data_IF_813701932664
#
_entry.id   IF_813701932664
#
_cell.length_a   1.000
_cell.length_b   1.000
_cell.length_c   1.000
_cell.angle_alpha   90.00
_cell.angle_beta   90.00
_cell.angle_gamma   90.00
#
_symmetry.space_group_name_H-M   'P 1'
#
loop_
_entity.id
_entity.type
_entity.pdbx_description
1 polymer ?
#
# COMPACT_ATOMS: atom_id res chain seq x y z
N UNK A 1 26.00 4.23 -75.67
CA UNK A 1 24.65 4.74 -75.48
C UNK A 1 24.07 3.64 -75.09
N UNK A 2 23.39 3.39 -73.81
CA UNK A 2 22.83 1.74 -73.71
C UNK A 2 21.45 1.78 -74.79
N UNK A 3 21.12 1.04 -75.49
CA UNK A 3 20.23 0.83 -76.65
C UNK A 3 19.24 0.95 -76.06
N UNK A 4 17.34 1.37 -77.07
CA UNK A 4 16.12 1.74 -76.46
C UNK A 4 16.16 0.30 -75.64
N UNK A 5 16.03 -1.21 -76.35
CA UNK A 5 15.54 -2.36 -75.68
C UNK A 5 16.61 -2.54 -74.27
N UNK A 6 17.71 -2.40 -74.00
CA UNK A 6 18.11 -2.82 -72.59
C UNK A 6 17.65 -1.55 -71.57
N UNK A 7 17.61 -0.12 -71.93
CA UNK A 7 16.83 1.04 -71.11
C UNK A 7 15.43 0.45 -70.63
N UNK A 8 14.61 -0.37 -71.36
CA UNK A 8 12.82 -1.03 -71.33
C UNK A 8 13.18 -2.21 -70.57
N UNK A 9 14.05 -2.81 -70.50
CA UNK A 9 14.11 -4.15 -69.82
C UNK A 9 15.06 -3.68 -68.12
N UNK A 10 15.61 -2.94 -68.23
CA UNK A 10 15.92 -2.21 -67.40
C UNK A 10 15.05 -1.09 -66.25
N UNK A 11 14.46 -0.70 -67.68
CA UNK A 11 13.03 -0.15 -66.06
C UNK A 11 12.43 -1.28 -65.62
N UNK A 12 11.83 -2.24 -66.72
CA UNK A 12 11.17 -3.13 -65.86
C UNK A 12 11.85 -4.01 -64.56
N UNK A 13 12.82 -3.79 -64.64
CA UNK A 13 13.97 -4.80 -63.80
C UNK A 13 13.66 -3.78 -62.43
N UNK A 14 14.27 -2.42 -62.67
CA UNK A 14 13.76 -1.43 -61.77
C UNK A 14 12.14 -1.53 -61.00
N UNK A 15 11.22 -1.18 -62.06
CA UNK A 15 10.18 -1.42 -61.68
C UNK A 15 9.99 -2.95 -60.31
N UNK A 16 9.90 -4.38 -61.25
CA UNK A 16 9.55 -5.16 -60.27
C UNK A 16 10.72 -5.94 -59.17
N UNK A 17 11.87 -4.64 -58.74
CA UNK A 17 12.47 -4.27 -58.07
C UNK A 17 12.11 -3.72 -56.53
N UNK A 18 11.70 -2.16 -57.07
CA UNK A 18 10.66 -1.70 -55.94
C UNK A 18 9.55 -2.29 -55.59
N UNK A 19 8.43 -2.59 -56.56
CA UNK A 19 7.49 -3.23 -56.15
C UNK A 19 8.03 -4.35 -54.86
N UNK A 20 9.19 -5.19 -55.67
CA UNK A 20 9.18 -6.50 -54.21
C UNK A 20 9.74 -5.73 -53.21
N UNK A 21 10.37 -5.32 -53.35
CA UNK A 21 10.84 -4.13 -51.90
C UNK A 21 9.78 -3.57 -50.95
N UNK A 22 8.83 -3.06 -51.93
CA UNK A 22 7.59 -2.41 -51.20
C UNK A 22 6.83 -3.07 -50.73
N UNK A 23 6.82 -4.64 -51.27
CA UNK A 23 5.76 -5.36 -50.59
C UNK A 23 6.63 -6.34 -49.43
N UNK A 24 8.01 -6.64 -49.42
CA UNK A 24 8.93 -6.86 -48.73
C UNK A 24 8.64 -6.40 -47.30
N UNK A 25 8.74 -4.91 -47.44
CA UNK A 25 8.56 -3.95 -46.44
C UNK A 25 7.66 -3.86 -45.89
N UNK A 26 6.38 -4.28 -46.41
CA UNK A 26 4.73 -3.73 -45.78
C UNK A 26 4.68 -5.46 -44.79
N UNK A 27 5.28 -6.76 -45.69
CA UNK A 27 5.26 -7.47 -45.03
C UNK A 27 6.10 -7.84 -43.54
N UNK A 28 6.97 -6.66 -43.83
CA UNK A 28 7.79 -6.93 -42.08
C UNK A 28 7.31 -5.94 -41.37
N UNK A 29 6.55 -4.84 -41.91
CA UNK A 29 6.04 -4.21 -40.63
C UNK A 29 4.79 -4.72 -40.82
N UNK A 30 4.36 -5.36 -41.26
CA UNK A 30 2.84 -6.19 -41.04
C UNK A 30 3.36 -7.46 -39.58
N UNK A 31 4.19 -8.23 -39.90
CA UNK A 31 4.49 -9.48 -38.94
C UNK A 31 5.80 -8.54 -37.80
N UNK A 32 6.13 -7.39 -37.66
CA UNK A 32 6.53 -6.78 -36.65
C UNK A 32 5.43 -5.69 -36.03
N UNK A 33 5.32 -5.53 -36.48
CA UNK A 33 3.81 -4.06 -35.57
C UNK A 33 2.96 -5.50 -35.13
N UNK A 34 2.62 -6.40 -36.14
CA UNK A 34 1.90 -7.90 -35.08
C UNK A 34 2.42 -8.21 -33.91
N UNK A 35 3.57 -8.48 -34.52
CA UNK A 35 4.24 -9.00 -33.28
C UNK A 35 4.30 -8.28 -31.85
N UNK A 36 4.60 -7.06 -32.22
CA UNK A 36 4.77 -6.09 -31.04
C UNK A 36 3.41 -5.47 -30.31
N UNK A 37 2.96 -5.07 -31.16
CA UNK A 37 1.18 -5.59 -30.40
C UNK A 37 0.68 -6.70 -29.37
N UNK A 38 0.92 -8.15 -29.83
CA UNK A 38 0.48 -8.98 -29.46
C UNK A 38 1.23 -9.01 -27.97
N UNK A 39 2.32 -8.44 -28.11
CA UNK A 39 3.62 -9.31 -27.08
C UNK A 39 3.59 -7.86 -26.13
N UNK A 40 2.89 -6.83 -26.32
CA UNK A 40 2.70 -5.17 -25.55
C UNK A 40 1.49 -5.48 -24.71
N UNK A 41 0.49 -6.08 -25.78
CA UNK A 41 -0.46 -6.18 -24.96
C UNK A 41 -0.97 -7.58 -24.21
N UNK A 42 -0.18 -8.45 -24.30
CA UNK A 42 0.17 -9.50 -23.70
C UNK A 42 1.23 -8.93 -22.42
N UNK A 43 2.39 -7.95 -22.17
CA UNK A 43 2.54 -7.66 -21.43
C UNK A 43 1.99 -6.65 -20.45
N UNK A 44 1.01 -6.09 -21.28
CA UNK A 44 -0.05 -5.24 -20.28
C UNK A 44 -0.93 -5.99 -19.80
N UNK A 45 -1.86 -7.12 -20.20
CA UNK A 45 -2.45 -7.84 -19.63
C UNK A 45 -1.75 -8.91 -18.32
N UNK A 46 -0.79 -9.62 -18.37
CA UNK A 46 -0.15 -10.34 -17.49
C UNK A 46 0.28 -8.98 -16.56
N UNK A 47 0.17 -7.89 -16.51
CA UNK A 47 1.60 -7.05 -15.80
C UNK A 47 2.42 -7.31 -15.14
N UNK A 48 2.98 -8.42 -15.71
CA UNK A 48 4.42 -9.17 -15.15
C UNK A 48 5.35 -8.34 -15.15
N UNK A 49 5.70 -8.17 -13.19
CA UNK A 49 6.90 -7.96 -13.15
C UNK A 49 8.41 -8.24 -13.60
N UNK A 50 8.35 -9.84 -14.00
CA UNK A 50 9.14 -10.74 -14.24
C UNK A 50 9.94 -10.05 -15.29
N UNK A 51 11.20 -9.65 -15.43
CA UNK A 51 12.34 -9.72 -16.69
C UNK A 51 12.32 -11.33 -17.38
N UNK A 52 12.14 -12.40 -16.84
CA UNK A 52 12.16 -13.73 -17.98
C UNK A 52 10.67 -13.36 -19.09
N UNK A 53 9.88 -13.18 -18.57
CA UNK A 53 8.52 -12.81 -19.10
C UNK A 53 8.85 -11.71 -20.51
N UNK A 54 9.70 -10.72 -20.00
CA UNK A 54 10.05 -9.62 -20.95
C UNK A 54 10.66 -10.03 -22.09
N UNK A 55 11.54 -10.73 -21.28
CA UNK A 55 12.68 -11.15 -22.34
C UNK A 55 12.01 -12.33 -23.22
N UNK A 56 11.62 -12.97 -22.88
CA UNK A 56 10.77 -14.00 -24.23
C UNK A 56 9.54 -13.04 -25.22
N UNK A 57 8.67 -12.13 -24.65
CA UNK A 57 8.09 -11.54 -25.53
C UNK A 57 9.04 -10.42 -26.02
N UNK A 58 10.36 -10.07 -25.70
CA UNK A 58 11.03 -8.82 -26.59
C UNK A 58 11.67 -10.19 -28.05
N UNK A 59 12.12 -10.98 -27.34
CA UNK A 59 12.79 -11.94 -28.11
C UNK A 59 12.10 -12.98 -29.27
N UNK A 60 10.64 -12.70 -28.99
CA UNK A 60 9.38 -13.58 -29.56
C UNK A 60 9.73 -12.31 -30.90
N UNK A 61 9.23 -10.77 -31.09
CA UNK A 61 9.16 -9.53 -31.42
C UNK A 61 10.67 -9.70 -32.63
N UNK A 62 11.27 -9.96 -31.66
CA UNK A 62 12.94 -9.66 -32.87
C UNK A 62 13.01 -11.09 -33.74
N UNK A 63 12.38 -12.25 -33.34
CA UNK A 63 12.29 -13.46 -34.12
C UNK A 63 11.23 -13.10 -35.18
N UNK A 64 10.04 -12.89 -34.78
CA UNK A 64 9.16 -13.09 -35.59
C UNK A 64 9.60 -11.66 -36.71
N UNK A 65 10.09 -10.50 -36.24
CA UNK A 65 10.98 -9.62 -37.57
C UNK A 65 12.19 -10.63 -38.80
N UNK A 66 12.95 -11.21 -37.77
CA UNK A 66 13.62 -11.55 -38.32
C UNK A 66 13.59 -12.43 -39.31
N UNK A 67 12.25 -13.44 -38.67
CA UNK A 67 11.86 -14.48 -39.98
C UNK A 67 11.26 -13.19 -41.35
N UNK A 68 10.60 -12.64 -41.04
CA UNK A 68 10.02 -11.75 -41.66
C UNK A 68 10.94 -11.27 -42.95
N UNK A 69 11.93 -10.71 -42.32
CA UNK A 69 12.71 -10.08 -42.70
C UNK A 69 13.66 -11.35 -43.94
N UNK A 70 13.89 -12.35 -43.37
CA UNK A 70 14.29 -13.56 -43.85
C UNK A 70 13.40 -14.09 -45.23
N UNK A 71 12.59 -14.04 -44.87
CA UNK A 71 11.20 -14.57 -45.69
C UNK A 71 10.90 -13.81 -46.82
N UNK A 72 10.87 -12.41 -46.75
CA UNK A 72 10.01 -11.36 -47.94
C UNK A 72 11.05 -10.93 -47.71
N UNK A 73 12.04 -9.94 -47.72
CA UNK A 73 13.22 -8.87 -47.67
C UNK A 73 14.51 -9.52 -48.37
N UNK A 74 14.91 -10.70 -47.78
CA UNK A 74 16.36 -11.46 -48.22
C UNK A 74 16.16 -11.26 -49.54
N UNK A 75 15.12 -12.32 -50.37
CA UNK A 75 14.95 -12.58 -52.04
C UNK A 75 15.04 -11.41 -52.34
N UNK A 76 14.54 -9.95 -52.08
CA UNK A 76 14.53 -8.94 -52.68
C UNK A 76 16.13 -7.90 -52.80
N UNK A 77 16.67 -8.30 -51.95
CA UNK A 77 18.52 -7.96 -52.08
C UNK A 77 19.43 -8.79 -52.34
N UNK A 78 19.26 -10.10 -52.29
CA UNK A 78 20.37 -10.85 -52.61
C UNK A 78 19.66 -11.75 -54.21
N UNK A 79 18.63 -11.76 -54.38
CA UNK A 79 18.19 -12.25 -56.25
C UNK A 79 18.83 -11.09 -57.00
N UNK A 80 19.38 -11.03 -58.18
CA UNK A 80 19.75 -10.07 -58.58
C UNK A 80 19.38 -10.47 -59.71
N UNK A 81 18.10 -10.88 -60.30
CA UNK A 81 17.85 -11.00 -62.04
C UNK A 81 18.36 -10.15 -62.55
N UNK A 82 19.21 -10.98 -63.72
CA UNK A 82 19.77 -10.49 -64.95
C UNK A 82 18.65 -9.84 -65.83
N UNK A 83 19.06 -8.90 -66.54
CA UNK A 83 18.77 -8.46 -67.80
C UNK A 83 18.19 -9.58 -68.54
N UNK A 84 19.17 -10.65 -68.90
CA UNK A 84 18.42 -11.87 -69.16
C UNK A 84 17.04 -12.67 -68.49
N UNK A 85 17.03 -12.49 -67.32
CA UNK A 85 16.14 -13.38 -66.61
C UNK A 85 14.84 -12.65 -67.05
N UNK A 86 14.80 -11.63 -66.57
CA UNK A 86 14.03 -10.41 -66.82
C UNK A 86 13.52 -11.03 -68.10
N UNK A 87 14.10 -10.98 -69.20
CA UNK A 87 13.92 -10.90 -70.95
C UNK A 87 13.20 -12.52 -71.00
N UNK A 88 13.79 -14.04 -70.19
CA UNK A 88 13.13 -14.77 -70.12
C UNK A 88 11.43 -14.75 -69.34
N UNK A 89 11.27 -14.24 -68.87
CA UNK A 89 10.01 -14.10 -67.97
C UNK A 89 8.95 -13.18 -68.53
N UNK A 90 9.50 -11.84 -69.31
CA UNK A 90 8.58 -11.49 -70.37
C UNK A 90 8.06 -12.24 -71.47
N UNK A 91 9.23 -12.92 -71.62
CA UNK A 91 8.37 -13.90 -72.62
C UNK A 91 7.48 -15.37 -72.50
N UNK A 92 7.88 -15.80 -71.26
CA UNK A 92 7.10 -16.31 -70.82
C UNK A 92 5.58 -15.94 -70.38
N UNK A 93 5.38 -15.05 -70.55
CA UNK A 93 4.07 -13.59 -70.33
C UNK A 93 3.45 -13.49 -71.62
N UNK A 94 4.26 -13.17 -72.58
CA UNK A 94 4.14 -12.96 -74.23
C UNK A 94 5.05 -13.82 -74.52
N UNK A 95 4.05 -15.38 -74.99
CA UNK A 95 4.91 -16.08 -76.32
C UNK A 95 5.26 -15.86 -77.77
N UNK A 96 4.33 -14.94 -77.88
CA UNK A 96 4.24 -14.06 -79.44
C UNK A 96 5.81 -13.36 -79.63
N UNK A 97 6.85 -13.28 -78.92
CA UNK A 97 7.91 -12.75 -78.18
C UNK A 97 9.23 -13.62 -79.18
N UNK A 98 9.01 -15.59 -78.94
CA UNK A 98 9.59 -16.05 -79.49
C UNK A 98 11.33 -16.24 -79.54
N UNK A 99 11.57 -15.87 -78.15
CA UNK A 99 12.74 -16.16 -77.84
C UNK A 99 13.91 -14.30 -78.70
N UNK A 100 13.00 -13.83 -78.97
CA UNK A 100 13.30 -12.44 -79.72
C UNK A 100 14.03 -11.28 -78.90
N UNK A 101 13.55 -11.62 -78.15
CA UNK A 101 13.97 -10.49 -76.58
C UNK A 101 15.42 -10.96 -76.17
N UNK A 102 15.45 -12.24 -75.64
CA UNK A 102 16.59 -12.69 -74.56
C UNK A 102 17.38 -12.47 -76.02
N UNK A 103 17.36 -13.17 -77.35
CA UNK A 103 18.49 -13.21 -78.05
C UNK A 103 18.71 -12.25 -78.74
N UNK A 104 18.09 -11.20 -78.56
CA UNK A 104 18.13 -9.32 -79.12
C UNK A 104 19.51 -9.29 -78.38
N UNK A 105 19.30 -9.35 -76.41
CA UNK A 105 19.99 -8.55 -75.32
C UNK A 105 21.31 -9.09 -75.43
N UNK A 106 21.34 -10.89 -76.12
CA UNK A 106 22.68 -11.71 -76.24
C UNK A 106 23.40 -11.29 -77.10
N UNK A 107 23.13 -10.14 -78.24
CA UNK A 107 23.31 -9.81 -79.29
C UNK A 107 24.14 -8.46 -79.22
N UNK A 108 23.25 -8.01 -78.11
CA UNK A 108 23.65 -6.95 -77.73
C UNK A 108 24.70 -6.49 -76.90
N UNK A 109 25.23 -7.50 -76.43
CA UNK A 109 26.42 -7.61 -75.10
C UNK A 109 27.70 -8.41 -75.85
N UNK A 110 27.54 -8.70 -77.57
CA UNK A 110 28.60 -9.50 -78.10
C UNK A 110 29.32 -8.11 -78.92
N UNK A 111 30.54 -8.43 -79.01
CA UNK A 111 31.04 -7.13 -80.31
C UNK A 111 30.41 -7.55 -81.39
N UNK A 112 30.11 -6.28 -81.73
CA UNK A 112 29.44 -5.94 -83.49
C UNK A 112 30.33 -6.79 -84.95
N UNK A 113 32.25 -7.07 -84.37
CA UNK A 113 33.12 -8.00 -85.45
C UNK A 113 33.02 -9.33 -84.80
N UNK A 114 32.68 -9.90 -84.06
CA UNK A 114 32.58 -11.31 -83.50
C UNK A 114 32.16 -12.32 -84.72
N UNK A 115 33.47 -13.07 -85.13
CA UNK A 115 33.46 -13.50 -86.26
C UNK A 115 32.67 -15.21 -85.68
N UNK A 116 32.08 -15.18 -84.36
CA UNK A 116 31.59 -16.61 -84.33
C UNK A 116 29.95 -16.16 -83.88
N UNK A 117 29.66 -14.58 -84.13
CA UNK A 117 28.49 -14.49 -83.84
C UNK A 117 27.36 -14.39 -84.77
N UNK A 118 27.41 -14.78 -86.17
CA UNK A 118 26.46 -15.24 -87.30
C UNK A 118 26.76 -13.56 -88.33
N UNK A 119 25.83 -13.66 -89.04
CA UNK A 119 25.55 -12.51 -89.81
C UNK A 119 24.99 -11.41 -89.12
N UNK A 120 26.47 -9.82 -89.12
CA UNK A 120 25.96 -8.27 -88.76
C UNK A 120 24.57 -7.92 -88.94
N UNK A 121 23.95 -8.40 -90.16
CA UNK A 121 22.80 -7.86 -90.90
C UNK A 121 21.33 -8.57 -90.33
N UNK A 122 21.82 -10.34 -90.12
CA UNK A 122 20.89 -10.73 -89.54
C UNK A 122 20.57 -10.37 -87.97
N UNK A 123 21.87 -9.88 -87.53
CA UNK A 123 21.78 -9.40 -85.84
C UNK A 123 20.69 -8.73 -85.87
N UNK A 124 21.09 -7.23 -86.48
CA UNK A 124 20.46 -5.89 -86.60
C UNK A 124 18.96 -6.22 -86.72
N UNK A 125 18.66 -6.95 -88.23
CA UNK A 125 17.42 -7.43 -88.34
C UNK A 125 16.48 -7.91 -86.84
N UNK A 126 16.78 -9.04 -86.46
CA UNK A 126 16.34 -9.52 -85.39
C UNK A 126 16.21 -8.34 -83.84
N UNK A 127 17.31 -7.68 -83.58
CA UNK A 127 17.09 -6.49 -83.16
C UNK A 127 16.44 -5.49 -83.24
N UNK A 128 16.15 -5.00 -84.75
CA UNK A 128 14.71 -4.33 -84.96
C UNK A 128 13.80 -4.67 -84.49
N UNK A 129 13.06 -5.94 -85.07
CA UNK A 129 12.08 -6.50 -84.87
C UNK A 129 11.83 -6.56 -83.53
N UNK A 130 12.40 -7.18 -82.82
CA UNK A 130 12.42 -7.17 -81.15
C UNK A 130 11.91 -5.87 -80.58
N UNK A 131 12.73 -4.68 -81.35
CA UNK A 131 12.53 -4.23 -80.44
C UNK A 131 11.08 -3.13 -80.95
N UNK A 132 10.71 -3.64 -82.15
CA UNK A 132 8.85 -3.00 -82.78
C UNK A 132 8.73 -4.00 -81.96
N UNK A 133 8.15 -5.47 -81.19
CA UNK A 133 7.39 -6.06 -81.10
C UNK A 133 7.46 -5.61 -79.60
N UNK A 134 8.23 -4.93 -79.03
CA UNK A 134 8.32 -5.00 -77.74
C UNK A 134 8.10 -3.49 -77.24
N UNK A 135 7.97 -2.52 -78.38
CA UNK A 135 7.35 -0.90 -78.37
C UNK A 135 5.62 -1.50 -78.14
N UNK A 136 4.96 -2.42 -78.96
CA UNK A 136 3.87 -2.42 -79.13
C UNK A 136 2.97 -3.11 -77.66
N UNK A 137 3.67 -4.15 -77.06
CA UNK A 137 3.65 -4.35 -75.55
C UNK A 137 3.75 -3.82 -74.31
N UNK A 138 2.37 -3.75 -73.47
CA UNK A 138 1.71 -3.30 -72.41
C UNK A 138 3.10 -3.87 -71.38
N UNK A 139 3.85 -3.58 -71.08
CA UNK A 139 5.03 -3.87 -70.11
C UNK A 139 5.03 -3.26 -68.65
N UNK A 140 3.84 -2.67 -68.70
CA UNK A 140 3.49 -2.17 -66.87
C UNK A 140 2.46 -3.40 -66.54
N UNK A 141 2.18 -4.47 -67.15
CA UNK A 141 1.18 -5.43 -66.76
C UNK A 141 2.16 -6.35 -66.39
N UNK A 142 3.08 -6.51 -66.58
CA UNK A 142 3.79 -7.49 -66.20
C UNK A 142 4.00 -7.72 -64.60
N UNK A 143 3.84 -7.00 -64.00
CA UNK A 143 4.19 -6.35 -62.40
C UNK A 143 2.55 -6.15 -61.71
N UNK A 144 2.08 -7.19 -61.62
CA UNK A 144 0.73 -7.02 -60.95
C UNK A 144 0.58 -6.57 -60.04
N UNK A 145 0.27 -5.06 -59.11
CA UNK A 145 0.25 -4.83 -58.34
C UNK A 145 -0.81 -4.75 -57.67
N UNK A 146 -1.89 -5.65 -58.21
CA UNK A 146 -3.33 -6.13 -57.85
C UNK A 146 -3.17 -6.83 -56.91
N UNK A 147 -2.40 -7.89 -56.86
CA UNK A 147 -1.94 -9.12 -55.76
C UNK A 147 -1.47 -8.64 -54.77
N UNK A 148 -0.59 -7.45 -54.69
CA UNK A 148 -0.17 -7.00 -53.65
C UNK A 148 -0.37 -6.15 -53.18
N UNK A 149 -1.63 -5.35 -52.93
CA UNK A 149 -2.46 -4.74 -52.55
C UNK A 149 -3.32 -5.14 -51.25
N UNK A 150 -3.43 -6.26 -50.56
CA UNK A 150 -4.05 -6.65 -49.15
C UNK A 150 -2.47 -6.74 -48.30
N UNK A 151 -1.05 -6.96 -48.82
CA UNK A 151 -0.23 -6.73 -48.08
C UNK A 151 0.01 -5.10 -47.33
N UNK A 152 -0.21 -4.61 -48.87
CA UNK A 152 -0.10 -2.64 -48.05
C UNK A 152 -1.55 -2.10 -47.63
N UNK A 153 -2.43 -2.69 -48.17
CA UNK A 153 -3.79 -2.27 -46.98
C UNK A 153 -3.54 -2.95 -45.18
N UNK A 154 -3.19 -4.36 -45.18
CA UNK A 154 -2.79 -4.85 -44.09
C UNK A 154 -1.91 -3.82 -43.26
N UNK A 155 -0.70 -3.64 -43.73
CA UNK A 155 0.44 -2.78 -43.36
C UNK A 155 -0.44 -1.46 -42.63
N UNK A 156 -1.24 -0.74 -43.25
CA UNK A 156 -1.82 0.37 -43.12
C UNK A 156 -2.75 0.28 -41.97
N UNK A 157 -3.46 -0.44 -42.26
CA UNK A 157 -4.72 -0.88 -41.00
C UNK A 157 -3.56 -1.00 -39.79
N UNK A 158 -2.55 -1.71 -40.23
CA UNK A 158 -1.73 -2.11 -38.35
C UNK A 158 -1.25 -0.71 -38.01
N UNK A 159 -0.69 0.30 -39.00
CA UNK A 159 -0.01 1.58 -38.87
C UNK A 159 -1.61 2.05 -38.21
N UNK A 160 -2.33 2.60 -38.57
CA UNK A 160 -3.48 2.71 -38.20
C UNK A 160 -4.10 2.57 -36.90
N UNK A 161 -3.86 1.43 -36.69
CA UNK A 161 -4.37 0.85 -34.92
C UNK A 161 -3.32 1.44 -34.38
N UNK A 162 -2.01 1.32 -34.80
CA UNK A 162 -0.88 1.72 -33.86
C UNK A 162 -0.91 3.25 -33.34
N UNK A 163 -1.33 3.98 -34.24
CA UNK A 163 -1.43 5.30 -34.47
C UNK A 163 -3.09 5.84 -33.44
N UNK A 164 -3.98 4.78 -33.83
CA UNK A 164 -4.66 5.01 -32.78
C UNK A 164 -4.66 5.01 -31.60
N UNK A 165 -4.10 3.77 -31.21
CA UNK A 165 -3.66 3.77 -29.91
C UNK A 165 -2.87 4.50 -29.10
N UNK A 166 -1.93 4.69 -29.98
CA UNK A 166 -0.83 6.25 -29.42
C UNK A 166 -1.47 7.89 -29.36
N UNK A 167 -2.49 8.24 -29.76
CA UNK A 167 -3.31 9.32 -29.79
C UNK A 167 -4.02 8.86 -28.46
N UNK A 168 -4.64 7.84 -27.99
CA UNK A 168 -5.66 7.17 -27.14
C UNK A 168 -4.75 7.82 -25.53
N UNK A 169 -3.24 6.75 -25.81
CA UNK A 169 -2.71 6.63 -24.56
C UNK A 169 -1.15 6.36 -24.90
N UNK A 170 -0.86 7.70 -25.03
CA UNK A 170 0.68 7.98 -25.94
C UNK A 170 2.01 7.35 -24.27
N UNK A 171 1.37 7.61 -23.33
CA UNK A 171 2.08 6.98 -21.79
C UNK A 171 2.03 5.84 -22.05
N UNK A 172 0.82 5.59 -22.20
CA UNK A 172 1.47 3.43 -21.96
C UNK A 172 2.22 3.03 -23.66
N UNK A 173 1.63 3.59 -24.08
CA UNK A 173 2.02 2.91 -25.77
C UNK A 173 3.16 3.55 -25.72
N UNK A 174 4.13 4.18 -25.47
CA UNK A 174 5.70 4.66 -25.29
C UNK A 174 6.07 3.46 -24.71
N UNK A 175 5.41 3.37 -22.98
CA UNK A 175 5.94 2.13 -21.81
C UNK A 175 5.71 1.04 -22.64
N UNK A 176 4.85 0.69 -23.18
CA UNK A 176 5.34 -1.08 -24.02
C UNK A 176 6.35 -1.07 -24.72
N UNK A 177 6.50 -0.19 -25.69
CA UNK A 177 7.67 -0.12 -26.61
C UNK A 177 9.07 0.05 -26.12
N UNK A 178 9.01 0.68 -25.28
CA UNK A 178 10.23 1.12 -23.85
C UNK A 178 10.40 -0.43 -23.24
N UNK A 179 9.13 -0.83 -22.74
CA UNK A 179 9.14 -2.37 -21.78
C UNK A 179 9.56 -3.48 -22.92
N UNK A 180 9.56 -3.60 -24.41
CA UNK A 180 10.01 -4.45 -25.74
C UNK A 180 11.33 -4.67 -25.81
N UNK A 181 11.85 -2.95 -26.08
CA UNK A 181 13.33 -2.53 -26.79
C UNK A 181 14.13 -2.64 -25.41
N UNK A 182 13.97 -2.34 -24.44
CA UNK A 182 14.83 -2.66 -23.43
C UNK A 182 14.43 -3.38 -22.41
N UNK A 183 14.25 -4.91 -22.64
CA UNK A 183 13.54 -6.08 -21.44
C UNK A 183 14.20 -5.88 -20.38
N UNK A 184 15.51 -5.65 -20.04
CA UNK A 184 16.53 -5.50 -18.70
C UNK A 184 15.98 -4.40 -17.81
N UNK A 185 15.31 -3.26 -18.45
CA UNK A 185 14.79 -1.94 -17.69
C UNK A 185 13.89 -2.47 -16.45
N UNK A 186 13.91 -1.62 -15.89
CA UNK A 186 12.98 -1.81 -14.63
C UNK A 186 11.77 -1.31 -14.82
N UNK A 187 11.56 -0.40 -15.71
CA UNK A 187 10.31 0.03 -16.19
C UNK A 187 8.96 -0.31 -15.65
N UNK A 188 8.54 -0.10 -14.50
CA UNK A 188 7.18 -0.72 -14.09
C UNK A 188 5.97 0.20 -14.74
N UNK A 189 4.95 -0.92 -15.14
CA UNK A 189 3.44 0.11 -15.83
C UNK A 189 2.64 1.10 -14.30
N UNK A 190 2.08 2.13 -15.21
CA UNK A 190 1.67 3.11 -13.79
C UNK A 190 0.58 2.62 -13.27
N UNK A 191 0.88 2.86 -12.13
CA UNK A 191 0.11 1.93 -10.81
C UNK A 191 -1.59 2.55 -11.15
N UNK A 192 -2.50 2.01 -10.71
CA UNK A 192 -3.98 2.06 -10.32
C UNK A 192 -4.27 2.75 -9.33
N UNK A 193 -3.74 2.07 -8.48
CA UNK A 193 -3.84 1.92 -6.55
C UNK A 193 -2.33 2.88 -6.14
N UNK A 194 -3.08 3.74 -5.24
CA UNK A 194 -1.97 4.38 -4.36
C UNK A 194 -1.91 4.31 -3.12
N UNK A 195 -1.73 3.32 -2.33
CA UNK A 195 -1.70 2.69 -1.07
C UNK A 195 -1.70 3.62 -0.02
N UNK A 196 -2.34 4.16 1.35
CA UNK A 196 -1.30 5.33 1.83
C UNK A 196 -2.08 4.35 3.31
N UNK A 197 -1.01 4.60 4.49
CA UNK A 197 -1.73 3.82 5.90
C UNK A 197 -2.18 5.02 6.46
N UNK A 198 -3.05 4.83 7.11
CA UNK A 198 -4.05 5.87 7.93
C UNK A 198 -3.32 5.20 9.37
N UNK A 199 -2.75 6.52 9.73
CA UNK A 199 -2.06 6.72 11.17
C UNK A 199 -1.76 5.31 11.73
N UNK A 200 -0.60 4.81 11.87
CA UNK A 200 -0.20 3.25 11.89
C UNK A 200 0.10 3.77 13.47
N UNK A 201 0.16 2.68 14.17
CA UNK A 201 0.50 2.65 15.60
C UNK A 201 1.68 1.98 15.60
N UNK A 202 2.94 3.31 16.07
CA UNK A 202 4.28 2.67 15.65
C UNK A 202 4.97 2.07 17.53
N UNK A 203 3.84 2.07 18.60
CA UNK A 203 3.97 1.34 19.90
C UNK A 203 2.42 0.26 19.62
N UNK A 204 2.21 -0.88 20.88
CA UNK A 204 1.30 -1.46 21.08
C UNK A 204 2.02 -2.43 22.37
N UNK A 205 1.21 -2.08 23.29
CA UNK A 205 1.22 -2.43 24.68
C UNK A 205 1.18 -4.16 24.01
N UNK A 206 1.60 -4.80 25.37
CA UNK A 206 2.24 -6.36 25.25
C UNK A 206 0.72 -7.10 25.63
N UNK A 207 0.60 -7.47 24.62
CA UNK A 207 -1.27 -8.63 24.74
C UNK A 207 -1.80 -8.31 23.72
N UNK A 208 -2.18 -7.05 23.61
CA UNK A 208 -3.09 -5.93 23.10
C UNK A 208 -3.28 -6.15 21.29
N UNK A 209 -4.55 -5.97 20.97
CA UNK A 209 -4.67 -5.96 19.73
C UNK A 209 -3.71 -4.70 18.89
N UNK A 210 -3.51 -5.70 18.04
CA UNK A 210 -2.78 -4.28 16.69
C UNK A 210 -3.82 -4.05 15.31
N UNK A 211 -3.89 -3.15 15.15
CA UNK A 211 -4.72 -2.46 13.98
C UNK A 211 -4.03 -1.91 12.91
N UNK A 212 -3.94 -2.27 11.93
CA UNK A 212 -3.51 -1.40 10.58
C UNK A 212 -4.87 -1.29 9.85
N UNK A 213 -4.77 0.06 9.51
CA UNK A 213 -5.45 0.75 8.25
C UNK A 213 -5.10 1.09 7.11
N UNK A 214 -5.49 1.07 5.66
CA UNK A 214 -4.84 1.48 4.72
C UNK A 214 -6.29 2.03 4.00
N UNK A 215 -6.02 3.27 2.95
CA UNK A 215 -6.64 3.75 1.99
C UNK A 215 -6.19 3.99 0.81
N UNK A 216 -6.74 3.73 -0.16
CA UNK A 216 -6.36 4.26 -1.80
C UNK A 216 -6.06 5.91 -1.65
N UNK A 217 -5.23 6.55 -2.15
CA UNK A 217 -5.08 7.54 -2.10
C UNK A 217 -6.72 8.12 -3.20
N UNK A 218 -6.87 7.21 -4.80
CA UNK A 218 -7.25 7.70 -5.48
C UNK A 218 -9.23 7.10 -4.59
N UNK A 219 -9.40 6.58 -3.81
CA UNK A 219 -10.71 6.59 -3.69
C UNK A 219 -11.16 4.64 -3.73
N UNK A 220 -11.06 4.00 -4.48
CA UNK A 220 -10.80 2.78 -5.13
C UNK A 220 -9.55 1.91 -4.93
N UNK A 221 -10.24 1.01 -3.55
CA UNK A 221 -9.41 0.13 -2.97
C UNK A 221 -9.21 -1.56 -3.86
N UNK A 222 -8.18 -1.70 -4.28
CA UNK A 222 -7.89 -2.95 -5.01
C UNK A 222 -8.73 -4.30 -4.34
N UNK A 223 -9.28 -5.11 -4.93
CA UNK A 223 -10.28 -6.25 -4.21
C UNK A 223 -9.18 -7.25 -3.50
N UNK A 224 -7.46 -7.27 -3.99
CA UNK A 224 -7.10 -8.05 -2.76
C UNK A 224 -6.38 -7.35 -2.15
N UNK A 225 -5.99 -7.40 -0.51
CA UNK A 225 -4.90 -6.44 -0.06
C UNK A 225 -4.57 -7.74 1.13
N UNK A 226 -3.30 -7.64 0.97
CA UNK A 226 -2.45 -8.58 1.73
C UNK A 226 -1.51 -7.78 2.63
N UNK A 227 -1.29 -8.16 4.06
CA UNK A 227 -0.64 -8.00 4.77
C UNK A 227 0.52 -8.92 5.17
N UNK A 228 1.68 -8.20 5.38
CA UNK A 228 2.27 -8.96 5.87
C UNK A 228 3.31 -9.09 6.77
N UNK A 229 3.02 -9.71 7.64
CA UNK A 229 4.20 -9.61 9.20
C UNK A 229 5.64 -9.98 9.06
N UNK A 230 6.93 -8.87 9.67
CA UNK A 230 8.28 -9.68 10.32
C UNK A 230 8.29 -9.93 11.84
N UNK A 231 8.36 -11.02 12.22
CA UNK A 231 8.86 -10.46 13.29
C UNK A 231 10.41 -11.45 13.51
N UNK A 232 11.48 -11.15 14.19
CA UNK A 232 12.51 -10.75 14.49
C UNK A 232 12.78 -12.25 14.65
N UNK A 233 13.79 -12.53 13.73
CA UNK A 233 14.60 -14.30 14.07
C UNK A 233 13.99 -15.09 12.82
N UNK A 234 12.81 -14.80 11.82
CA UNK A 234 11.75 -15.25 10.55
C UNK A 234 12.45 -14.69 9.70
N UNK A 235 12.75 -15.84 8.76
CA UNK A 235 13.12 -15.44 7.48
C UNK A 235 11.81 -14.68 6.58
N UNK A 236 12.72 -13.23 5.82
CA UNK A 236 11.35 -13.04 4.94
C UNK A 236 10.69 -14.08 4.07
N UNK A 237 11.44 -15.66 3.79
CA UNK A 237 10.04 -15.74 2.72
C UNK A 237 8.98 -17.30 3.38
N UNK A 238 9.27 -17.09 5.23
CA UNK A 238 8.30 -17.82 5.52
C UNK A 238 7.09 -17.36 6.14
N UNK A 239 6.71 -15.67 6.34
CA UNK A 239 5.84 -14.89 6.41
C UNK A 239 4.69 -15.21 5.80
N UNK A 240 3.62 -16.06 5.83
CA UNK A 240 2.21 -15.83 5.02
C UNK A 240 1.45 -15.09 4.93
N UNK A 241 1.17 -14.19 3.40
CA UNK A 241 0.74 -13.03 3.68
C UNK A 241 -1.00 -13.61 4.02
N UNK A 242 -1.44 -12.33 4.69
CA UNK A 242 -2.75 -12.91 5.40
C UNK A 242 -3.85 -11.55 4.89
N UNK A 243 -4.97 -12.00 4.44
CA UNK A 243 -6.30 -11.27 3.88
C UNK A 243 -6.10 -10.15 4.62
N UNK A 244 -6.73 -8.64 4.38
CA UNK A 244 -7.41 -7.80 4.66
C UNK A 244 -8.89 -7.47 4.79
N UNK A 245 -9.72 -7.14 5.85
CA UNK A 245 -11.10 -7.09 5.37
C UNK A 245 -11.28 -5.89 5.45
N UNK A 246 -12.15 -5.63 4.32
CA UNK A 246 -12.75 -4.17 4.16
C UNK A 246 -13.96 -3.89 5.02
N UNK A 247 -13.92 -2.40 5.21
CA UNK A 247 -14.50 -1.60 5.72
C UNK A 247 -14.85 -0.20 5.74
N UNK A 248 -15.68 -0.04 4.75
CA UNK A 248 -16.04 1.12 3.98
C UNK A 248 -15.28 1.70 2.67
N UNK A 249 -14.54 2.74 2.89
CA UNK A 249 -13.29 3.49 1.92
C UNK A 249 -12.14 2.89 2.58
N UNK A 250 -11.79 1.84 3.60
CA UNK A 250 -10.30 1.31 4.13
C UNK A 250 -10.62 -0.09 3.96
N UNK A 251 -9.32 0.04 4.48
CA UNK A 251 -8.87 -1.70 4.67
C UNK A 251 -8.66 -1.88 5.96
N UNK A 252 -8.88 -3.21 6.36
CA UNK A 252 -8.64 -3.10 8.30
C UNK A 252 -8.02 -4.52 7.93
N UNK A 253 -7.15 -4.56 9.12
CA UNK A 253 -6.46 -6.35 9.17
C UNK A 253 -6.10 -5.74 11.29
N UNK A 254 -6.29 -6.57 11.86
CA UNK A 254 -5.98 -7.06 13.09
C UNK A 254 -5.41 -8.54 13.47
N UNK A 255 -4.05 -8.13 14.37
CA UNK A 255 -3.57 -9.12 14.78
C UNK A 255 -3.69 -9.15 16.53
N UNK A 256 -4.56 -10.03 16.78
CA UNK A 256 -5.53 -10.35 18.07
C UNK A 256 -4.51 -10.03 19.38
N UNK A 257 -3.06 -10.55 19.01
CA UNK A 257 -2.46 -10.63 20.46
C UNK A 257 -0.77 -10.20 20.19
N UNK A 258 -0.49 -9.24 20.54
CA UNK A 258 0.66 -8.76 20.14
C UNK A 258 1.84 -9.23 21.57
N UNK A 259 2.89 -10.13 21.03
CA UNK A 259 3.64 -10.13 22.22
C UNK A 259 5.34 -10.36 22.08
N UNK A 260 5.67 -9.80 20.76
CA UNK A 260 6.49 -9.49 20.65
C UNK A 260 7.04 -8.59 19.50
N UNK A 261 7.80 -7.53 19.35
CA UNK A 261 8.19 -6.71 18.01
C UNK A 261 7.86 -7.14 16.64
N UNK A 262 7.88 -6.50 15.70
CA UNK A 262 7.49 -6.75 14.43
C UNK A 262 7.45 -5.72 13.61
N UNK A 263 7.76 -5.72 11.89
CA UNK A 263 7.61 -4.93 11.34
C UNK A 263 6.32 -5.64 10.25
N UNK A 264 5.48 -4.49 9.98
CA UNK A 264 4.16 -4.76 9.10
C UNK A 264 4.68 -3.72 8.02
N UNK A 265 4.12 -5.04 6.92
CA UNK A 265 3.48 -4.28 5.29
C UNK A 265 2.57 -4.50 5.01
N UNK A 266 2.15 -3.45 3.97
CA UNK A 266 0.35 -3.79 3.35
C UNK A 266 1.22 -4.12 1.64
N UNK A 267 0.23 -4.44 1.18
CA UNK A 267 0.25 -5.08 -0.63
C UNK A 267 -0.72 -5.20 -0.74
N UNK A 268 -1.08 -5.04 -1.88
CA UNK A 268 -2.12 -4.87 -2.95
C UNK A 268 -2.49 -4.16 -4.09
N UNK A 269 -3.26 -5.03 -4.94
CA UNK A 269 -4.00 -4.81 -6.69
C UNK A 269 -2.20 -4.51 -7.42
N UNK A 270 -1.77 -3.48 -7.80
CA UNK A 270 -0.72 -3.20 -8.35
C UNK A 270 0.52 -2.26 -7.69
N UNK A 271 0.06 -1.80 -6.03
CA UNK A 271 0.87 -1.34 -4.90
C UNK A 271 1.32 -2.32 -4.37
N UNK A 272 2.78 -2.19 -4.37
CA UNK A 272 3.64 -2.95 -3.72
C UNK A 272 4.92 -2.10 -2.65
N UNK A 273 4.52 -0.90 -2.76
CA UNK A 273 5.36 0.34 -2.96
C UNK A 273 5.46 0.86 -0.76
N UNK A 274 4.35 0.04 -0.46
CA UNK A 274 4.34 1.01 1.41
C UNK A 274 5.41 0.17 1.98
N UNK A 275 5.86 1.33 2.91
CA UNK A 275 7.42 1.06 3.45
C UNK A 275 7.17 -0.22 4.48
N UNK A 276 7.74 -0.70 5.00
CA UNK A 276 7.67 -1.03 6.13
C UNK A 276 7.73 -0.47 7.63
N UNK A 277 6.98 -0.62 8.80
CA UNK A 277 6.52 0.29 9.46
C UNK A 277 6.59 -1.31 10.88
N UNK A 278 8.07 -0.25 11.36
CA UNK A 278 8.25 -1.01 12.88
C UNK A 278 7.30 -0.89 13.76
N UNK A 279 6.55 -1.81 14.78
CA UNK A 279 5.77 -2.02 15.72
C UNK A 279 6.64 -2.62 16.99
N UNK A 280 7.69 -1.46 17.90
CA UNK A 280 7.62 -1.88 18.80
C UNK A 280 6.28 -2.43 20.36
N UNK A 281 6.90 -3.35 20.47
CA UNK A 281 6.29 -3.82 22.09
C UNK A 281 6.58 -3.19 23.01
N UNK A 282 5.93 -2.62 23.60
CA UNK A 282 6.14 -2.11 25.06
C UNK A 282 5.18 -2.59 26.31
N UNK A 283 5.84 -3.16 27.52
CA UNK A 283 4.91 -3.40 28.52
C UNK A 283 4.60 -2.29 29.42
N UNK A 284 3.23 -1.62 29.75
CA UNK A 284 2.61 -1.27 31.09
C UNK A 284 3.77 -1.34 31.86
N UNK A 285 3.82 0.24 32.80
CA UNK A 285 4.43 0.38 33.49
C UNK A 285 3.41 -0.50 35.00
N UNK A 286 3.20 -1.24 36.12
CA UNK A 286 2.25 -2.05 37.23
C UNK A 286 3.21 -1.17 38.29
N UNK A 287 1.71 -1.30 39.06
CA UNK A 287 2.07 -1.51 39.92
C UNK A 287 2.29 -2.53 41.14
N UNK A 288 3.87 -2.27 41.31
CA UNK A 288 4.33 -3.17 42.46
C UNK A 288 3.67 -3.50 44.22
N UNK A 289 3.63 -1.87 44.75
CA UNK A 289 3.29 -2.05 45.97
C UNK A 289 2.77 -0.93 45.87
N UNK A 290 1.41 -0.60 46.82
CA UNK A 290 0.72 0.34 47.26
C UNK A 290 0.95 0.35 48.92
N UNK A 291 1.57 1.58 49.32
CA UNK A 291 1.39 1.53 50.96
C UNK A 291 0.16 3.48 51.10
N UNK A 292 -0.83 2.60 51.95
CA UNK A 292 -1.99 3.71 52.13
C UNK A 292 -1.80 4.24 53.80
N UNK A 293 -1.63 5.20 53.85
CA UNK A 293 -1.41 5.34 55.26
C UNK A 293 -2.56 6.71 55.94
N UNK A 294 -3.71 6.47 56.46
CA UNK A 294 -4.32 7.05 56.93
C UNK A 294 -4.26 8.15 57.81
N UNK A 295 -4.59 9.22 58.47
CA UNK A 295 -4.19 10.16 59.20
C UNK A 295 -5.48 11.30 59.53
N UNK A 296 -6.51 10.00 60.70
CA UNK A 296 -7.74 10.44 61.23
C UNK A 296 -7.57 12.38 61.41
N UNK A 297 -8.71 12.91 61.16
CA UNK A 297 -9.10 14.36 62.13
C UNK A 297 -8.96 14.09 63.34
N UNK A 298 -7.48 15.72 63.96
CA UNK A 298 -7.12 15.35 65.32
C UNK A 298 -8.05 15.29 66.44
N UNK A 299 -9.48 15.80 66.06
CA UNK A 299 -10.17 15.68 67.15
C UNK A 299 -10.78 13.94 67.59
N UNK A 300 -10.45 13.32 66.82
CA UNK A 300 -10.61 11.43 66.90
C UNK A 300 -9.62 11.59 68.06
N UNK A 301 -8.55 11.85 68.42
CA UNK A 301 -7.85 11.02 69.04
C UNK A 301 -6.60 10.10 68.12
N UNK A 302 -7.16 9.58 66.95
CA UNK A 302 -6.57 8.70 66.70
C UNK A 302 -5.23 8.57 65.94
N UNK A 303 -4.13 8.16 66.10
CA UNK A 303 -3.21 8.33 65.69
C UNK A 303 -3.14 7.82 63.91
N UNK A 304 -1.68 8.10 63.54
CA UNK A 304 -1.51 7.67 61.91
C UNK A 304 -1.81 5.90 61.79
N UNK A 305 -2.09 5.85 60.85
CA UNK A 305 -2.18 4.16 60.77
C UNK A 305 -2.06 3.68 59.68
N UNK A 306 -1.43 2.75 59.23
CA UNK A 306 -1.31 1.66 57.86
C UNK A 306 -2.97 1.08 57.42
N UNK A 307 -2.94 1.22 56.17
CA UNK A 307 -4.53 0.60 55.82
C UNK A 307 -4.12 -0.24 53.51
N UNK A 308 -4.67 -1.21 54.32
CA UNK A 308 -5.06 -1.57 52.80
C UNK A 308 -5.17 -0.85 51.63
N UNK A 309 -4.97 -1.17 50.82
CA UNK A 309 -5.41 -0.46 48.97
C UNK A 309 -7.35 -0.01 49.50
N UNK A 310 -7.71 -0.86 50.12
CA UNK A 310 -9.06 -0.89 50.20
C UNK A 310 -9.10 -0.26 51.56
N UNK A 311 -9.65 1.30 51.05
CA UNK A 311 -9.68 2.36 52.45
C UNK A 311 -10.88 1.99 53.00
N UNK A 312 -11.27 2.40 54.02
CA UNK A 312 -12.46 3.02 55.05
C UNK A 312 -12.12 3.54 56.82
N UNK A 313 -12.61 4.70 56.06
CA UNK A 313 -12.06 5.86 57.27
C UNK A 313 -13.38 6.82 57.72
N UNK A 314 -13.06 7.85 58.49
CA UNK A 314 -14.26 8.70 58.95
C UNK A 314 -13.78 9.64 57.83
N UNK A 315 -14.92 10.59 57.88
CA UNK A 315 -15.00 11.71 57.09
C UNK A 315 -14.16 12.82 57.17
N UNK A 316 -13.02 13.34 56.13
CA UNK A 316 -12.33 14.61 56.78
C UNK A 316 -10.81 13.56 56.90
N UNK A 317 -10.98 12.30 57.22
CA UNK A 317 -9.55 11.77 57.08
C UNK A 317 -8.68 12.21 56.00
N UNK A 318 -7.44 12.11 56.15
CA UNK A 318 -6.31 13.21 55.33
C UNK A 318 -5.34 11.51 55.20
N UNK A 319 -5.31 11.66 53.56
CA UNK A 319 -4.79 10.05 52.81
C UNK A 319 -3.23 10.56 52.29
N UNK A 320 -2.08 10.00 52.82
CA UNK A 320 -0.98 9.72 52.36
C UNK A 320 -0.73 8.50 51.60
N UNK A 321 0.07 8.08 50.07
CA UNK A 321 0.23 7.24 49.42
C UNK A 321 1.80 6.81 49.43
N UNK A 322 2.42 5.64 49.61
CA UNK A 322 3.44 5.31 48.59
C UNK A 322 3.13 4.48 47.29
N UNK A 323 3.36 4.72 46.47
CA UNK A 323 3.64 3.60 45.46
C UNK A 323 5.19 2.94 44.75
N UNK A 324 5.19 1.86 44.39
CA UNK A 324 6.40 1.48 44.08
C UNK A 324 6.12 0.70 42.96
N UNK A 325 6.43 1.22 41.83
CA UNK A 325 6.25 0.65 40.34
C UNK A 325 7.71 -0.01 39.56
N UNK A 326 6.99 -0.94 38.85
CA UNK A 326 8.09 -2.00 38.09
C UNK A 326 9.16 -1.31 36.92
N UNK A 327 8.63 -0.08 36.77
CA UNK A 327 9.35 0.63 35.62
C UNK A 327 9.46 2.24 35.68
N UNK A 328 10.09 2.88 35.42
CA UNK A 328 10.14 4.40 35.29
C UNK A 328 9.20 4.74 34.86
N UNK A 329 8.72 5.62 35.56
CA UNK A 329 7.37 6.49 35.36
C UNK A 329 7.52 8.05 34.80
N UNK A 330 7.27 9.07 34.19
CA UNK A 330 6.86 10.35 34.02
C UNK A 330 5.83 10.64 34.71
N UNK A 331 4.93 10.45 35.01
CA UNK A 331 3.79 11.12 35.75
C UNK A 331 2.67 9.83 36.60
N UNK A 332 2.40 9.90 37.94
CA UNK A 332 1.31 9.66 38.13
C UNK A 332 0.02 10.22 39.39
N UNK A 333 -1.00 9.40 39.15
CA UNK A 333 -2.06 10.34 39.64
C UNK A 333 -3.25 9.53 40.12
N UNK A 334 -4.17 9.60 40.95
CA UNK A 334 -4.88 9.10 41.79
C UNK A 334 -6.04 9.62 41.40
N UNK A 335 -7.11 8.58 40.61
CA UNK A 335 -8.24 8.72 39.75
C UNK A 335 -9.28 7.96 41.10
N UNK A 336 -10.13 9.57 41.10
CA UNK A 336 -11.44 8.97 42.58
C UNK A 336 -12.75 9.31 41.72
N UNK A 337 -13.30 8.35 41.80
CA UNK A 337 -14.59 8.35 40.75
C UNK A 337 -15.79 7.28 42.29
N UNK A 338 -16.37 9.13 42.40
CA UNK A 338 -17.52 9.33 43.14
C UNK A 338 -18.63 9.34 42.71
N UNK A 339 -19.67 8.70 42.77
CA UNK A 339 -20.81 8.90 42.13
C UNK A 339 -21.12 9.61 40.89
N UNK A 340 -20.33 9.03 39.95
CA UNK A 340 -19.79 9.66 38.37
C UNK A 340 -19.06 10.87 38.63
N UNK A 341 -19.10 11.60 39.43
CA UNK A 341 -17.72 12.82 39.31
C UNK A 341 -16.76 11.73 39.41
N UNK A 342 -15.05 11.85 38.45
CA UNK A 342 -14.08 11.65 38.70
C UNK A 342 -13.00 12.95 38.75
N UNK A 343 -12.19 12.81 39.92
CA UNK A 343 -11.52 13.96 40.72
C UNK A 343 -9.88 13.03 40.04
N UNK A 344 -9.22 13.77 39.61
CA UNK A 344 -7.72 13.77 39.65
C UNK A 344 -6.82 14.44 40.53
N UNK A 345 -5.70 13.24 41.23
CA UNK A 345 -4.88 14.16 42.22
C UNK A 345 -3.43 13.99 42.31
N UNK A 346 -2.11 14.80 41.62
CA UNK A 346 -1.31 14.24 40.52
C UNK A 346 -0.27 13.84 42.07
N UNK A 347 0.59 12.69 41.67
CA UNK A 347 1.36 12.15 42.65
C UNK A 347 3.04 12.71 42.59
N UNK A 348 3.55 12.71 43.10
CA UNK A 348 5.18 13.33 43.11
C UNK A 348 6.11 12.36 42.95
N UNK A 349 6.24 11.93 41.62
CA UNK A 349 7.23 11.33 40.92
C UNK A 349 8.84 10.82 41.76
N UNK A 350 9.22 10.09 42.26
CA UNK A 350 10.35 10.21 42.33
C UNK A 350 11.84 10.25 41.60
N UNK A 351 12.95 10.79 41.95
CA UNK A 351 13.80 11.14 41.06
C UNK A 351 14.20 9.69 40.16
N UNK A 352 14.19 8.52 40.86
CA UNK A 352 14.57 7.60 39.53
C UNK A 352 13.36 6.77 38.79
N UNK A 353 12.19 7.49 38.80
CA UNK A 353 11.12 7.05 38.29
C UNK A 353 10.54 5.77 38.43
N UNK A 354 10.59 5.04 39.63
CA UNK A 354 10.68 4.23 40.38
C UNK A 354 9.55 4.19 41.73
N UNK A 355 9.34 5.21 42.63
CA UNK A 355 8.45 5.82 43.30
C UNK A 355 7.43 6.90 42.52
N UNK A 356 5.82 6.45 43.34
CA UNK A 356 5.08 7.81 43.54
C UNK A 356 4.77 8.02 44.85
N UNK A 357 4.59 9.58 45.10
CA UNK A 357 3.67 9.34 46.68
C UNK A 357 2.98 10.69 46.68
N UNK A 358 2.02 10.72 47.62
CA UNK A 358 1.47 11.50 48.18
C UNK A 358 1.66 12.46 49.56
N UNK A 359 1.84 13.39 49.86
CA UNK A 359 2.39 14.11 51.13
C UNK A 359 1.09 14.47 51.26
N UNK A 360 0.93 14.66 52.77
CA UNK A 360 0.45 15.45 53.40
C UNK A 360 -0.40 16.69 53.34
N UNK A 361 1.08 17.48 52.95
CA UNK A 361 1.60 18.67 53.09
C UNK A 361 1.89 19.56 51.55
N UNK A 362 1.04 18.10 50.61
CA UNK A 362 1.60 18.62 49.00
C UNK A 362 0.31 19.46 48.80
N UNK A 363 0.57 20.10 47.55
CA UNK A 363 -0.33 21.49 46.82
C UNK A 363 -1.72 20.44 47.18
N UNK A 364 -1.91 19.46 47.15
CA UNK A 364 -3.10 19.08 46.92
C UNK A 364 -3.58 17.82 48.12
N UNK A 365 -4.00 17.66 49.20
CA UNK A 365 -3.98 17.04 49.90
C UNK A 365 -5.09 15.77 49.74
N UNK A 366 -5.66 14.76 49.55
CA UNK A 366 -6.38 13.99 49.83
C UNK A 366 -7.08 13.79 50.69
N UNK A 367 -8.60 14.70 50.99
CA UNK A 367 -9.49 14.64 51.91
C UNK A 367 -10.27 13.57 51.51
N UNK A 368 -11.00 12.62 52.98
CA UNK A 368 -11.71 11.95 52.35
C UNK A 368 -13.09 12.21 52.43
N UNK A 369 -13.89 12.41 51.72
CA UNK A 369 -15.28 12.75 51.75
C UNK A 369 -16.71 12.21 51.29
N UNK A 370 -16.63 11.90 50.38
CA UNK A 370 -17.26 10.40 49.72
C UNK A 370 -17.13 9.51 49.49
N UNK A 371 -17.51 8.45 49.72
CA UNK A 371 -17.99 6.99 49.20
C UNK A 371 -17.44 7.02 47.91
N UNK A 372 -16.97 5.81 47.28
CA UNK A 372 -16.52 5.29 46.04
C UNK A 372 -15.76 4.66 45.56
N UNK A 373 -14.89 4.54 44.40
CA UNK A 373 -13.73 4.00 44.15
C UNK A 373 -12.40 4.83 43.70
N UNK A 374 -11.34 4.38 43.91
CA UNK A 374 -10.23 5.11 43.73
C UNK A 374 -8.94 4.06 42.88
N UNK A 375 -8.63 4.26 41.52
CA UNK A 375 -7.29 3.35 40.95
C UNK A 375 -6.05 4.75 41.18
N UNK A 376 -5.01 3.95 41.07
CA UNK A 376 -3.88 4.77 40.65
C UNK A 376 -3.18 4.65 39.04
N UNK A 377 -3.27 5.49 38.32
CA UNK A 377 -3.36 5.95 37.20
C UNK A 377 -1.69 6.26 37.14
N UNK A 378 -0.78 5.35 35.82
CA UNK A 378 0.47 5.52 35.83
C UNK A 378 0.82 5.83 34.39
N UNK A 379 1.54 7.04 34.04
CA UNK A 379 1.73 7.08 32.68
C UNK A 379 3.92 6.90 32.58
N UNK A 380 3.86 5.60 31.94
CA UNK A 380 4.89 5.06 32.12
C UNK A 380 5.79 6.44 31.13
N UNK A 381 7.78 6.08 31.00
CA UNK A 381 8.47 7.07 30.26
C UNK A 381 7.93 7.08 28.45
N UNK A 382 7.28 6.22 28.62
CA UNK A 382 6.95 5.77 26.97
C UNK A 382 5.84 6.45 26.61
N UNK A 383 4.64 7.00 27.56
CA UNK A 383 4.12 7.80 27.45
C UNK A 383 2.29 6.83 27.49
N UNK A 384 2.68 5.54 27.84
CA UNK A 384 1.66 4.17 27.72
C UNK A 384 1.21 4.71 29.34
N UNK A 385 -0.36 4.58 29.47
CA UNK A 385 -1.12 4.46 30.82
C UNK A 385 -1.21 3.58 31.20
N UNK A 386 -1.50 3.23 32.44
CA UNK A 386 -1.76 1.77 32.98
C UNK A 386 -2.62 2.16 34.28
N UNK A 387 -2.91 0.96 35.23
CA UNK A 387 -3.89 0.98 36.42
C UNK A 387 -4.99 0.99 36.30
N UNK A 388 -5.24 1.42 35.25
CA UNK A 388 -7.06 2.12 35.34
C UNK A 388 -8.30 0.92 35.98
N UNK A 389 -7.93 -0.22 35.21
CA UNK A 389 -8.30 -1.56 35.50
C UNK A 389 -8.44 -2.14 37.44
N UNK A 390 -6.88 -1.40 37.98
CA UNK A 390 -6.88 -1.96 39.32
C UNK A 390 -7.27 -1.02 40.39
N UNK A 391 -9.18 -1.09 40.44
CA UNK A 391 -9.88 -0.26 41.31
C UNK A 391 -9.46 -0.66 42.73
N UNK A 392 -9.40 -0.25 43.44
CA UNK A 392 -9.69 0.13 45.17
C UNK A 392 -10.79 0.34 45.88
N UNK A 393 -11.26 -0.26 46.79
CA UNK A 393 -12.79 0.62 47.50
C UNK A 393 -12.45 1.89 48.04
N UNK A 394 -13.47 2.84 48.52
CA UNK A 394 -13.39 3.86 49.34
C UNK A 394 -14.35 4.25 49.79
N UNK A 395 -14.17 3.88 51.19
CA UNK A 395 -15.57 3.65 52.03
C UNK A 395 -14.96 4.92 52.96
N UNK A 396 -16.46 5.77 53.10
CA UNK A 396 -16.22 6.88 53.76
C UNK A 396 -17.33 6.93 54.57
N UNK A 397 -17.27 6.82 56.46
CA UNK A 397 -17.64 6.83 57.40
C UNK A 397 -18.04 8.27 58.06
N UNK A 398 -19.35 9.14 57.11
CA UNK A 398 -19.79 9.93 58.73
C UNK A 398 -19.90 9.79 59.76
N UNK A 399 -19.14 11.07 60.53
CA UNK A 399 -19.23 11.29 62.13
C UNK A 399 -20.75 11.68 62.48
N UNK A 400 -21.22 10.67 63.37
CA UNK A 400 -22.72 10.76 63.46
C UNK A 400 -22.56 11.69 65.29
N UNK A 401 -23.32 12.63 65.04
CA UNK A 401 -23.88 13.57 66.58
C UNK A 401 -23.98 12.81 67.71
N UNK A 402 -23.79 12.87 69.01
CA UNK A 402 -23.77 12.00 70.09
C UNK A 402 -25.48 12.04 70.16
N UNK A 403 -26.24 11.12 70.80
CA UNK A 403 -26.88 10.65 71.20
C UNK A 403 -27.24 10.64 72.63
N UNK A 404 -28.67 11.79 73.71
CA UNK A 404 -28.52 11.88 74.37
C UNK A 404 -29.90 11.35 74.71
N UNK A 405 -30.45 10.46 75.88
CA UNK A 405 -31.55 10.18 76.61
C UNK A 405 -31.26 10.94 77.77
N UNK A 406 -32.86 11.13 78.45
CA UNK A 406 -32.81 10.84 79.68
C UNK A 406 -33.46 10.33 80.34
N UNK A 407 -33.05 9.12 80.81
CA UNK A 407 -33.85 7.84 81.39
C UNK A 407 -35.13 8.17 82.67
N UNK A 408 -34.37 9.09 83.23
CA UNK A 408 -35.33 9.43 84.74
C UNK A 408 -34.82 10.93 85.21
N UNK A 409 -35.96 12.06 85.30
CA UNK A 409 -37.14 11.84 84.95
C UNK A 409 -37.68 11.82 83.46
N UNK A 410 -38.61 10.96 83.02
CA UNK A 410 -39.01 10.84 81.52
C UNK A 410 -39.45 11.88 81.11
N UNK A 411 -39.81 12.88 81.90
CA UNK A 411 -40.21 14.49 81.41
C UNK A 411 -40.46 15.23 82.85
N UNK A 412 -41.13 16.82 82.09
CA UNK A 412 -41.07 17.49 83.41
C UNK A 412 -41.30 16.72 84.69
N UNK A 413 -40.36 17.36 85.85
CA UNK A 413 -40.30 17.03 87.40
C UNK A 413 -40.69 18.62 87.89
N UNK A 414 -42.21 17.91 88.59
CA UNK A 414 -42.47 18.84 89.75
C UNK A 414 -41.98 18.52 91.19
N UNK A 415 -41.04 19.16 92.15
CA UNK A 415 -40.54 19.48 93.12
C UNK A 415 -40.53 20.33 93.90
N UNK A 416 -40.57 19.96 95.01
CA UNK A 416 -40.80 21.10 96.23
C UNK A 416 -39.42 21.80 96.30
N UNK A 417 -39.27 23.07 96.61
CA UNK A 417 -37.89 23.60 96.92
C UNK A 417 -37.17 23.26 97.50
N UNK A 418 -37.15 22.26 98.23
CA UNK A 418 -36.07 21.34 98.99
C UNK A 418 -35.82 20.49 98.30
N UNK A 419 -36.82 19.68 97.51
CA UNK A 419 -36.74 18.00 96.91
C UNK A 419 -35.25 18.11 96.12
N UNK A 420 -34.19 16.50 95.98
CA UNK A 420 -33.53 16.75 95.26
C UNK A 420 -34.16 15.43 94.49
N UNK A 421 -33.97 15.84 93.23
CA UNK A 421 -33.87 15.39 91.84
C UNK A 421 -32.90 14.72 91.44
N UNK A 422 -33.52 13.31 91.40
CA UNK A 422 -32.16 12.54 90.75
C UNK A 422 -32.45 12.67 88.80
N UNK A 423 -31.82 12.94 88.20
CA UNK A 423 -31.20 12.79 86.82
C UNK A 423 -30.52 11.99 86.52
N UNK A 424 -30.80 10.53 85.69
CA UNK A 424 -30.05 9.82 84.86
C UNK A 424 -30.67 9.64 83.39
N UNK A 425 -29.41 9.68 82.74
CA UNK A 425 -29.11 9.44 81.15
C UNK A 425 -28.25 8.87 80.53
N UNK A 426 -28.86 8.65 79.21
CA UNK A 426 -27.53 7.50 78.91
C UNK A 426 -26.79 8.62 77.73
N UNK A 427 -25.14 8.91 77.57
CA UNK A 427 -25.40 8.95 76.26
C UNK A 427 -24.54 8.09 75.78
N UNK A 428 -24.68 8.06 74.27
CA UNK A 428 -23.96 7.04 73.27
C UNK A 428 -23.20 7.94 72.37
N UNK A 429 -21.92 7.55 71.98
CA UNK A 429 -20.89 8.56 70.60
C UNK A 429 -20.16 7.51 70.20
N UNK A 430 -20.35 7.10 68.72
CA UNK A 430 -19.44 6.12 67.84
C UNK A 430 -18.17 6.82 68.00
N UNK A 431 -17.44 8.18 68.62
CA UNK A 431 -16.06 7.97 68.98
C UNK A 431 -15.69 8.61 70.16
N UNK A 432 -16.15 9.69 70.85
CA UNK A 432 -15.74 9.76 72.29
C UNK A 432 -16.48 11.15 72.68
N UNK A 433 -16.95 11.09 73.86
CA UNK A 433 -17.73 12.18 74.35
C UNK A 433 -16.74 12.73 75.78
N UNK A 434 -16.55 14.17 74.92
CA UNK A 434 -15.95 15.11 75.84
C UNK A 434 -16.35 16.23 76.45
N UNK A 435 -17.46 16.45 76.97
CA UNK A 435 -18.20 17.23 77.59
C UNK A 435 -20.17 16.81 77.94
N UNK A 436 -20.58 16.67 78.99
CA UNK A 436 -22.23 16.26 79.09
C UNK A 436 -22.49 17.51 80.24
N UNK A 437 -23.63 18.05 79.53
CA UNK A 437 -24.08 19.74 80.55
C UNK A 437 -24.92 19.05 80.54
N UNK A 438 -25.81 19.65 81.54
CA UNK A 438 -27.16 19.27 82.07
C UNK A 438 -27.75 20.63 82.29
N UNK A 439 -28.49 20.91 81.39
CA UNK A 439 -29.14 22.67 81.25
C UNK A 439 -30.96 22.18 82.12
N UNK A 440 -31.04 23.11 83.13
CA UNK A 440 -32.48 22.81 83.69
C UNK A 440 -32.82 24.56 83.66
N UNK A 441 -34.47 24.42 83.75
CA UNK A 441 -35.21 25.84 83.71
C UNK A 441 -36.08 25.64 84.57
N UNK A 442 -36.05 26.46 85.56
CA UNK A 442 -37.21 26.53 86.46
C UNK A 442 -38.62 26.86 85.80
N UNK A 443 -39.59 26.74 86.26
CA UNK A 443 -40.85 27.44 85.66
C UNK A 443 -41.42 28.74 86.02
N UNK A 444 -41.17 28.59 87.44
CA UNK A 444 -41.17 29.74 88.47
C UNK A 444 -40.29 30.81 88.35
N UNK A 445 -39.12 30.85 87.72
CA UNK A 445 -38.24 32.11 87.19
C UNK A 445 -38.45 32.77 86.18
#
# INVERSE_FOLDING_TARGET
>A
MAHPLEQKVHRVRRLARRVRWVVGLAWLTVCGLAAALIAGGGDYLLRSEETGVRLILSLLVVAASAAAFWRFLRPAIVEQDGDLSVALRIERRWPQLHQRLSSSLEFLQQAPDDAFAGSPALRRTVVAEATAQVEALPLHQIVDVRRQRPALAAAGLLLFVVGLLWLAAPQTVGQAARRLALPLSTDRWPRRHHLQYVDPPAHVSFGEPFRVEVKDAGGDLPEALQVYYRFAGQSPTDAAPQPMTFAGDKAVHQLNRVTQPFQVRVVGGDDDTLPWIDVAVVEPSRLEELRVTLHPPAYTGIGPSASSPHIAALAGTRVALAAAVTKPIKAARVLIDCEGQAQEIPLTVAADGLGASLSLDGPQPWLLEKSGSYCVLLVGADGVESGRNERHDLVVRADAAPRISIDSPPGNLFVTPEAVAVVAGTVRDDLAIRRVELRFTRSDA
#
